data_IF_266971395907
#
_entry.id   IF_266971395907
#
_cell.length_a   1.000
_cell.length_b   1.000
_cell.length_c   1.000
_cell.angle_alpha   90.00
_cell.angle_beta   90.00
_cell.angle_gamma   90.00
#
_symmetry.space_group_name_H-M   'P 1'
#
loop_
_entity.id
_entity.type
_entity.pdbx_description
1 polymer ?
#
# COMPACT_ATOMS: atom_id res chain seq x y z
N UNK A 1 -42.41 -56.34 -31.18
CA UNK A 1 -40.94 -56.30 -32.01
C UNK A 1 -40.16 -55.36 -31.73
N UNK A 2 -38.48 -56.02 -31.53
CA UNK A 2 -37.56 -55.05 -31.17
C UNK A 2 -37.00 -53.80 -31.64
N UNK A 3 -36.82 -53.48 -30.80
CA UNK A 3 -35.34 -52.36 -31.50
C UNK A 3 -35.02 -51.32 -29.75
N UNK A 4 -33.90 -51.24 -29.06
CA UNK A 4 -33.37 -50.57 -28.65
C UNK A 4 -31.96 -50.75 -29.30
N UNK A 5 -30.74 -49.76 -29.58
CA UNK A 5 -29.63 -49.70 -28.26
C UNK A 5 -28.88 -48.42 -28.46
N UNK A 6 -28.38 -47.85 -27.33
CA UNK A 6 -27.67 -46.82 -26.76
C UNK A 6 -27.63 -45.66 -27.71
N UNK A 7 -26.24 -44.97 -26.75
CA UNK A 7 -25.46 -43.53 -26.67
C UNK A 7 -26.09 -42.01 -26.99
N UNK A 8 -25.85 -40.91 -26.47
CA UNK A 8 -24.96 -40.62 -25.56
C UNK A 8 -25.61 -39.40 -25.20
N UNK A 9 -24.95 -38.94 -23.93
CA UNK A 9 -23.49 -38.75 -23.27
C UNK A 9 -23.65 -38.41 -21.82
N UNK A 10 -22.66 -37.41 -21.01
CA UNK A 10 -22.90 -36.85 -19.68
C UNK A 10 -23.04 -35.24 -19.88
N UNK A 11 -24.29 -35.17 -18.96
CA UNK A 11 -24.50 -33.57 -19.01
C UNK A 11 -24.24 -33.75 -17.53
N UNK A 12 -23.21 -33.27 -17.08
CA UNK A 12 -22.81 -33.01 -15.69
C UNK A 12 -23.51 -31.66 -14.94
N UNK A 13 -24.63 -31.49 -14.78
CA UNK A 13 -25.05 -30.11 -13.90
C UNK A 13 -24.39 -29.62 -13.02
N UNK A 14 -23.39 -28.41 -13.26
CA UNK A 14 -22.56 -27.56 -12.64
C UNK A 14 -23.78 -27.03 -11.97
N UNK A 15 -23.32 -27.38 -9.95
CA UNK A 15 -23.86 -26.26 -9.08
C UNK A 15 -23.15 -25.28 -9.26
N UNK A 16 -24.01 -24.27 -9.68
CA UNK A 16 -22.96 -22.68 -9.26
C UNK A 16 -23.03 -22.37 -8.06
N UNK A 17 -22.07 -22.90 -7.22
CA UNK A 17 -22.29 -22.46 -6.17
C UNK A 17 -21.96 -20.54 -6.09
N UNK A 18 -23.18 -19.45 -5.39
CA UNK A 18 -22.97 -18.20 -5.36
C UNK A 18 -22.30 -18.22 -4.38
N UNK A 19 -20.78 -17.92 -3.83
CA UNK A 19 -19.73 -17.41 -2.99
C UNK A 19 -19.52 -15.86 -4.07
N UNK A 20 -20.84 -15.17 -3.59
CA UNK A 20 -20.89 -13.94 -3.57
C UNK A 20 -19.87 -13.92 -2.79
N UNK A 21 -18.36 -12.41 -2.30
CA UNK A 21 -18.20 -12.21 -1.02
C UNK A 21 -19.36 -11.49 -0.48
N UNK A 22 -19.29 -12.35 0.83
CA UNK A 22 -20.07 -11.45 1.28
C UNK A 22 -19.83 -9.76 2.20
N UNK A 23 -20.28 -8.92 1.49
CA UNK A 23 -20.69 -7.70 1.73
C UNK A 23 -20.23 -7.03 2.81
N UNK A 24 -18.84 -7.10 3.40
CA UNK A 24 -17.92 -6.59 4.52
C UNK A 24 -19.10 -5.34 4.02
N UNK A 25 -19.61 -4.62 5.03
CA UNK A 25 -19.75 -3.27 5.25
C UNK A 25 -19.10 -2.03 5.15
N UNK A 26 -18.46 -1.88 3.80
CA UNK A 26 -17.04 -0.70 3.66
C UNK A 26 -16.86 -0.06 5.30
N UNK A 27 -15.48 -0.53 5.35
CA UNK A 27 -15.12 0.52 6.40
C UNK A 27 -15.31 1.83 5.59
N UNK A 28 -15.50 3.04 6.38
CA UNK A 28 -14.92 4.07 5.79
C UNK A 28 -13.09 4.17 5.41
N UNK A 29 -13.36 3.51 4.07
CA UNK A 29 -11.68 2.95 3.40
C UNK A 29 -10.25 4.22 3.12
N UNK A 30 -10.45 5.52 3.36
CA UNK A 30 -10.14 6.16 4.02
C UNK A 30 -9.62 6.48 4.92
N UNK A 31 -9.85 6.00 6.41
CA UNK A 31 -9.93 6.23 7.56
C UNK A 31 -8.00 5.81 7.44
N UNK A 32 -7.52 7.17 8.11
CA UNK A 32 -5.91 6.47 7.99
C UNK A 32 -5.81 6.38 9.77
N UNK A 33 -4.89 5.13 9.70
CA UNK A 33 -4.87 4.30 11.14
C UNK A 33 -4.18 5.66 12.26
N UNK A 34 -4.18 5.35 13.52
CA UNK A 34 -3.65 5.99 14.39
C UNK A 34 -2.17 6.23 14.19
N UNK A 35 -1.03 5.08 13.83
CA UNK A 35 -0.28 4.97 13.82
C UNK A 35 0.43 5.49 12.46
N UNK A 36 -0.14 6.03 10.91
CA UNK A 36 0.06 6.76 10.08
C UNK A 36 -0.38 8.22 10.26
N UNK A 37 -1.48 8.42 10.97
CA UNK A 37 -2.28 9.86 11.67
C UNK A 37 -0.63 10.20 12.15
N UNK A 38 -0.10 9.60 13.13
CA UNK A 38 0.97 9.90 14.45
C UNK A 38 2.35 10.00 13.72
N UNK A 39 2.58 9.41 12.16
CA UNK A 39 3.73 9.05 12.35
C UNK A 39 4.64 10.18 11.78
N UNK A 40 6.64 9.88 12.15
CA UNK A 40 7.31 11.43 11.84
C UNK A 40 8.06 11.02 10.53
N UNK A 41 8.02 9.68 9.85
CA UNK A 41 8.70 9.08 8.97
C UNK A 41 8.74 10.20 7.91
N UNK A 42 9.30 9.87 7.01
CA UNK A 42 9.34 10.57 5.32
C UNK A 42 8.50 9.75 4.51
N UNK A 43 8.18 10.25 3.10
CA UNK A 43 7.60 9.83 2.29
C UNK A 43 8.33 8.23 1.78
N UNK A 44 9.60 8.57 1.63
CA UNK A 44 10.45 7.21 1.10
C UNK A 44 10.55 6.46 2.37
N UNK A 45 10.80 7.03 3.58
CA UNK A 45 10.92 6.17 4.80
C UNK A 45 9.39 5.24 4.47
N UNK A 46 8.56 5.82 4.23
CA UNK A 46 6.98 4.43 4.39
C UNK A 46 7.04 3.43 2.96
N UNK A 47 7.36 4.65 2.27
CA UNK A 47 7.53 3.26 0.82
C UNK A 47 8.99 2.72 1.16
N UNK A 48 10.04 2.24 1.25
CA UNK A 48 10.68 1.96 1.88
C UNK A 48 10.74 0.42 2.72
N UNK A 49 9.79 0.85 3.66
CA UNK A 49 8.97 0.55 4.84
C UNK A 49 7.54 -0.82 3.66
N UNK A 50 6.82 0.15 3.36
CA UNK A 50 6.02 -0.89 2.70
C UNK A 50 6.56 -1.56 1.96
N UNK A 51 7.46 -1.64 0.92
CA UNK A 51 8.45 -2.51 0.13
C UNK A 51 8.66 -3.95 1.11
N UNK A 52 8.97 -3.73 2.46
CA UNK A 52 9.46 -4.92 3.24
C UNK A 52 8.25 -5.33 3.68
N UNK A 53 7.01 -4.41 4.41
CA UNK A 53 5.75 -5.60 5.20
C UNK A 53 5.02 -5.40 4.15
N UNK A 54 4.70 -4.70 2.89
CA UNK A 54 3.53 -5.22 2.26
C UNK A 54 3.70 -4.83 0.55
N UNK A 55 4.57 -5.95 0.29
CA UNK A 55 5.11 -6.29 -1.26
C UNK A 55 4.47 -5.75 -2.33
N UNK A 56 3.13 -6.34 -2.21
CA UNK A 56 2.16 -6.44 -3.16
C UNK A 56 1.82 -4.75 -3.64
N UNK A 57 0.62 -4.32 -2.51
CA UNK A 57 0.80 -2.78 -2.49
C UNK A 57 1.77 -2.24 -2.81
N UNK A 58 3.22 -2.11 -2.37
CA UNK A 58 4.45 -1.65 -3.04
C UNK A 58 4.54 -1.94 -4.46
N UNK A 59 4.12 -2.88 -4.66
CA UNK A 59 4.24 -3.26 -6.33
C UNK A 59 3.56 -2.55 -7.17
N UNK A 60 2.20 -2.94 -6.95
CA UNK A 60 1.07 -2.11 -7.41
C UNK A 60 1.30 -0.20 -7.37
N UNK A 61 1.64 0.28 -6.25
CA UNK A 61 1.90 1.46 -6.18
C UNK A 61 2.92 1.97 -7.28
N UNK A 62 4.50 1.80 -6.78
CA UNK A 62 5.47 1.56 -7.61
C UNK A 62 5.43 1.39 -9.29
N UNK A 63 4.69 0.35 -9.94
CA UNK A 63 4.09 0.13 -11.17
C UNK A 63 3.77 0.77 -11.73
N UNK A 64 1.94 1.60 -10.79
CA UNK A 64 1.54 2.89 -11.67
C UNK A 64 2.61 4.19 -11.50
N UNK A 65 3.16 4.34 -10.59
CA UNK A 65 4.24 5.34 -10.12
C UNK A 65 5.24 5.73 -11.66
N UNK A 66 5.62 4.60 -11.94
CA UNK A 66 6.81 4.17 -12.71
C UNK A 66 5.91 4.51 -14.04
N UNK A 67 4.31 4.15 -14.90
CA UNK A 67 3.98 4.46 -16.00
C UNK A 67 3.30 5.83 -15.95
N UNK A 68 3.21 6.45 -14.61
CA UNK A 68 2.45 8.00 -14.58
C UNK A 68 3.99 9.19 -15.80
N UNK A 69 3.43 10.02 -16.45
CA UNK A 69 4.23 11.16 -16.97
C UNK A 69 4.82 11.69 -15.47
N UNK A 70 6.12 12.25 -15.84
CA UNK A 70 7.28 12.91 -14.85
C UNK A 70 6.52 14.15 -13.86
N UNK A 71 5.68 14.51 -14.65
CA UNK A 71 4.94 15.87 -13.94
C UNK A 71 3.97 15.69 -12.95
N UNK A 72 3.40 14.35 -13.52
CA UNK A 72 2.18 13.46 -12.39
C UNK A 72 3.15 12.77 -11.15
N UNK A 73 4.47 12.41 -11.35
CA UNK A 73 5.15 11.95 -10.83
C UNK A 73 5.70 12.50 -9.63
N UNK A 74 5.89 14.18 -10.06
CA UNK A 74 6.26 15.12 -8.94
C UNK A 74 4.96 15.69 -8.58
N UNK A 75 4.19 15.75 -8.99
CA UNK A 75 2.68 16.49 -8.28
C UNK A 75 2.18 15.21 -6.95
N UNK A 76 2.28 13.82 -7.22
CA UNK A 76 2.29 13.01 -6.22
C UNK A 76 3.42 12.52 -4.97
N UNK A 77 4.46 13.01 -5.28
CA UNK A 77 5.54 13.13 -4.43
C UNK A 77 5.47 14.53 -3.87
N UNK A 78 4.88 15.76 -4.25
CA UNK A 78 4.34 16.77 -3.84
C UNK A 78 3.29 16.77 -2.50
N UNK A 79 2.25 16.09 -3.19
CA UNK A 79 0.78 16.33 -2.31
C UNK A 79 1.46 15.34 -1.06
N UNK A 80 2.06 13.99 -1.22
CA UNK A 80 2.25 13.24 0.26
C UNK A 80 2.80 13.50 0.97
N UNK A 81 4.21 14.34 0.40
CA UNK A 81 4.68 14.95 1.48
C UNK A 81 4.39 16.17 1.99
N UNK A 82 3.30 17.04 1.31
CA UNK A 82 2.55 18.51 2.29
C UNK A 82 1.66 17.49 3.04
N UNK A 83 0.93 15.91 2.73
CA UNK A 83 0.30 15.74 3.41
C UNK A 83 1.32 14.95 5.22
N UNK A 84 2.28 14.63 4.47
CA UNK A 84 3.17 14.59 5.86
C UNK A 84 3.62 15.97 6.84
N UNK A 85 3.88 16.95 6.46
CA UNK A 85 3.79 18.00 6.91
C UNK A 85 2.71 18.46 8.03
N UNK A 86 1.89 18.59 7.31
CA UNK A 86 0.45 18.57 8.34
C UNK A 86 0.82 17.81 9.90
N UNK A 87 -0.47 18.56 10.67
CA UNK A 87 0.10 18.13 11.99
C UNK A 87 -0.99 17.14 12.22
N UNK A 88 -0.95 16.13 12.68
CA UNK A 88 -2.00 14.61 13.11
C UNK A 88 -3.16 15.08 12.83
N UNK A 89 -4.18 16.10 13.62
CA UNK A 89 -5.60 15.99 13.28
C UNK A 89 -5.71 16.56 11.85
N UNK A 90 -5.05 17.09 11.06
CA UNK A 90 -4.88 17.69 10.27
C UNK A 90 -5.34 16.74 8.82
N UNK A 91 -4.29 15.62 9.08
CA UNK A 91 -3.96 15.10 7.99
C UNK A 91 -5.11 13.79 7.23
N UNK A 92 -6.04 13.45 7.91
CA UNK A 92 -7.29 12.85 7.65
C UNK A 92 -7.85 13.50 6.34
N UNK A 93 -8.49 14.95 7.08
CA UNK A 93 -8.83 15.96 6.21
C UNK A 93 -8.42 16.26 4.79
N UNK A 94 -6.69 15.71 5.25
CA UNK A 94 -6.02 16.16 3.75
C UNK A 94 -6.22 14.64 2.63
N UNK A 95 -6.75 13.70 3.83
CA UNK A 95 -6.49 12.18 3.03
C UNK A 95 -7.42 12.23 2.36
N UNK A 96 -8.84 12.82 3.13
CA UNK A 96 -10.18 12.87 2.24
C UNK A 96 -10.37 13.88 0.91
N UNK A 97 -9.13 14.75 1.44
CA UNK A 97 -9.29 15.29 -0.30
C UNK A 97 -8.82 15.17 -1.13
N UNK A 98 -7.42 14.37 -0.45
CA UNK A 98 -5.87 13.52 -1.73
C UNK A 98 -6.75 12.52 -2.35
N UNK A 99 -7.70 11.70 -1.65
CA UNK A 99 -8.14 10.83 -2.04
C UNK A 99 -9.28 11.01 -3.95
N UNK A 100 -10.00 11.97 -3.55
CA UNK A 100 -10.35 12.89 -4.83
C UNK A 100 -9.35 12.94 -6.48
N UNK A 101 -8.50 12.76 -6.04
CA UNK A 101 -7.06 13.30 -7.40
C UNK A 101 -6.15 12.23 -7.46
N UNK A 102 -6.01 11.26 -6.16
CA UNK A 102 -4.60 10.19 -5.66
C UNK A 102 -5.13 9.09 -4.79
N UNK A 103 -6.23 8.55 -5.60
CA UNK A 103 -6.72 7.12 -4.77
C UNK A 103 -5.44 6.42 -4.54
N UNK A 104 -5.13 5.75 -5.47
CA UNK A 104 -3.97 4.95 -5.54
C UNK A 104 -2.39 5.17 -4.48
N UNK A 105 -2.53 6.04 -4.36
CA UNK A 105 -1.11 6.67 -3.50
C UNK A 105 -1.47 7.21 -2.09
N UNK A 106 -2.92 7.49 -1.83
CA UNK A 106 -3.43 7.94 -0.57
C UNK A 106 -4.04 6.64 -0.20
N UNK A 107 -3.63 5.18 -0.25
CA UNK A 107 -3.73 3.94 0.27
C UNK A 107 -2.65 3.82 0.94
N UNK A 108 -1.35 3.99 0.78
CA UNK A 108 -0.02 4.11 1.14
C UNK A 108 -0.38 4.56 2.81
N UNK A 109 -1.09 5.82 3.26
CA UNK A 109 -1.42 6.11 4.34
C UNK A 109 -3.02 5.61 5.17
N UNK A 110 -3.68 4.63 4.49
CA UNK A 110 -4.61 4.32 4.71
C UNK A 110 -5.19 2.81 4.71
N UNK A 111 -3.75 2.10 4.22
CA UNK A 111 -3.48 0.56 4.69
C UNK A 111 -4.25 -0.06 5.84
N UNK A 112 -4.81 -1.14 5.92
CA UNK A 112 -5.22 -1.86 6.78
C UNK A 112 -4.31 -2.41 7.98
N UNK A 113 -4.99 -2.23 8.92
CA UNK A 113 -4.13 -3.02 10.37
C UNK A 113 -4.16 -4.45 9.83
N UNK A 114 -2.85 -5.24 9.82
CA UNK A 114 -1.80 -5.19 10.72
C UNK A 114 -1.16 -4.12 10.17
N UNK A 115 -1.02 -3.66 8.39
CA UNK A 115 -0.17 -3.37 8.08
C UNK A 115 0.75 -2.07 8.19
N UNK A 116 -0.37 -1.17 8.54
CA UNK A 116 -0.09 0.34 8.81
C UNK A 116 0.67 0.42 10.10
N UNK A 117 0.50 -0.62 11.28
CA UNK A 117 1.36 -0.68 12.04
C UNK A 117 2.94 -0.92 12.40
N UNK A 118 2.92 -2.18 10.95
CA UNK A 118 3.82 -2.77 10.81
C UNK A 118 4.86 -1.22 10.06
N UNK A 119 4.11 -0.67 8.90
CA UNK A 119 4.51 -0.10 8.35
C UNK A 119 5.35 1.46 9.23
N UNK A 120 4.48 1.69 9.70
CA UNK A 120 4.53 2.76 11.05
C UNK A 120 5.78 2.31 12.06
N UNK A 121 5.79 1.40 12.01
CA UNK A 121 7.08 0.56 13.07
C UNK A 121 8.19 0.42 12.64
N UNK A 122 8.33 0.23 11.35
CA UNK A 122 9.68 0.14 10.64
C UNK A 122 10.21 1.02 9.50
N UNK A 123 9.29 2.16 9.15
CA UNK A 123 9.79 3.06 8.60
C UNK A 123 11.07 4.27 9.34
N UNK A 124 11.03 4.01 10.55
CA UNK A 124 12.16 5.09 10.60
C UNK A 124 13.40 4.39 10.90
N UNK A 125 13.50 2.91 10.51
CA UNK A 125 14.49 2.60 10.25
C UNK A 125 15.21 2.45 8.91
N UNK A 126 14.93 3.16 7.91
CA UNK A 126 15.24 3.74 6.27
C UNK A 126 16.04 4.52 6.69
N UNK A 127 16.77 5.38 5.31
CA UNK A 127 17.09 7.01 5.42
C UNK A 127 16.03 7.45 4.76
N UNK A 128 16.07 8.84 5.39
CA UNK A 128 15.10 9.66 5.63
C UNK A 128 14.62 10.02 4.13
N UNK A 129 15.71 10.27 3.35
CA UNK A 129 15.65 10.65 1.73
C UNK A 129 16.24 9.14 1.05
N UNK A 130 15.56 8.81 -0.01
CA UNK A 130 15.98 7.38 -0.60
C UNK A 130 15.58 7.45 -1.70
N UNK A 131 16.16 7.83 -2.98
CA UNK A 131 15.94 7.27 -4.67
C UNK A 131 15.51 6.01 -4.80
N UNK A 132 15.90 5.63 -4.01
CA UNK A 132 15.47 3.48 -4.48
C UNK A 132 13.95 3.15 -4.13
N UNK A 133 13.93 3.81 -2.97
CA UNK A 133 12.23 3.51 -2.81
C UNK A 133 11.09 3.36 -3.48
N UNK A 134 11.62 3.95 -4.78
CA UNK A 134 10.59 5.05 -5.94
C UNK A 134 10.88 4.04 -7.33
N UNK A 135 11.66 2.70 -7.07
CA UNK A 135 12.60 1.72 -8.34
C UNK A 135 12.31 0.79 -8.16
N UNK A 136 11.14 -0.15 -8.31
CA UNK A 136 10.79 -1.47 -8.34
C UNK A 136 11.96 -2.39 -8.68
N UNK A 137 13.20 -2.42 -9.55
CA UNK A 137 13.94 -3.12 -9.76
C UNK A 137 15.68 -2.73 -8.36
N UNK A 138 15.40 -1.64 -7.97
CA UNK A 138 16.45 -1.43 -6.79
C UNK A 138 16.25 -2.30 -5.62
N UNK A 139 17.25 -2.82 -5.06
CA UNK A 139 16.83 -3.65 -3.54
C UNK A 139 16.46 -3.10 -2.60
N UNK A 140 15.58 -3.88 -1.56
CA UNK A 140 15.08 -3.00 -0.61
C UNK A 140 16.63 -2.09 0.16
N UNK A 141 16.06 -0.91 0.71
CA UNK A 141 17.52 0.10 0.72
C UNK A 141 17.59 -0.67 2.41
N UNK A 142 18.81 -0.88 2.57
CA UNK A 142 18.89 -1.19 3.79
C UNK A 142 19.01 -0.46 5.17
N UNK A 143 18.60 -0.81 6.27
CA UNK A 143 17.82 -0.53 7.40
C UNK A 143 19.60 0.34 7.66
N UNK A 144 19.11 2.12 8.54
CA UNK A 144 20.30 2.60 9.29
C UNK A 144 20.46 1.94 10.35
N UNK A 145 21.40 0.84 10.36
CA UNK A 145 22.38 0.66 11.85
C UNK A 145 22.49 2.22 12.76
N UNK A 146 21.78 2.37 13.81
CA UNK A 146 23.04 3.63 14.83
C UNK A 146 24.32 3.48 14.68
N UNK A 147 25.07 4.45 14.50
CA UNK A 147 26.21 4.12 14.77
C UNK A 147 27.07 3.34 16.18
N UNK A 148 27.84 2.63 16.50
CA UNK A 148 28.34 2.03 17.81
C UNK A 148 28.72 3.19 18.60
N UNK A 149 28.43 3.15 19.75
CA UNK A 149 28.25 3.90 20.79
C UNK A 149 29.93 4.48 20.75
N UNK A 150 30.04 5.77 20.83
CA UNK A 150 31.59 6.70 20.86
C UNK A 150 32.18 6.18 22.92
N UNK A 151 33.14 5.21 22.83
CA UNK A 151 33.44 5.57 24.04
C UNK A 151 33.91 6.68 24.52
N UNK A 152 33.30 6.81 25.81
CA UNK A 152 33.76 8.91 26.61
C UNK A 152 34.96 8.26 27.00
N UNK A 153 36.05 9.37 26.99
CA UNK A 153 37.25 8.84 27.77
C UNK A 153 37.31 8.94 29.24
#
# INVERSE_FOLDING_TARGET
MTKHPLAAACGASLILAALGPAAVAAADDNTVPPSMLNTTCTLDQIMAATKVVDPITYGELVGKYNSEPRWVQGGIVYHMNLLLQKPPQERQAEVDTLVAFFPEYVSLFTNAEPDANAIAATCPTFPAEDPAAWDPNAPASAPVTPPPPVPTP
#
